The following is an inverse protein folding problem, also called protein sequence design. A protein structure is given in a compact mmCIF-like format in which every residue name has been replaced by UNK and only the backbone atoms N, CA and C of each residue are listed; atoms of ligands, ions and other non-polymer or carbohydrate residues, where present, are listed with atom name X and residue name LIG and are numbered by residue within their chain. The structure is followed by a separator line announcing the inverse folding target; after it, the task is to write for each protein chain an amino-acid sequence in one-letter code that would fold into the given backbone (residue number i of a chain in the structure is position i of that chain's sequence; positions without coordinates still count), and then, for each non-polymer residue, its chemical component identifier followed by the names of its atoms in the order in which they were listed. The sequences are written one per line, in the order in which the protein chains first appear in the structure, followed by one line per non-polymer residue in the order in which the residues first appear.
data_IF_569567954964
#
_entry.id   IF_569567954964
#
_cell.length_a   1.000
_cell.length_b   1.000
_cell.length_c   1.000
_cell.angle_alpha   90.00
_cell.angle_beta   90.00
_cell.angle_gamma   90.00
#
_symmetry.space_group_name_H-M   'P 1'
#
loop_
_entity.id
_entity.type
_entity.pdbx_description
1 polymer ?
#
# COMPACT_ATOMS: atom_id res chain seq x y z
N UNK A 1 35.79 -32.07 -13.32
CA UNK A 1 35.71 -31.23 -12.08
C UNK A 1 35.52 -29.50 -12.45
N UNK A 2 35.91 -29.30 -13.74
CA UNK A 2 36.05 -27.89 -14.11
C UNK A 2 34.23 -27.45 -14.54
N UNK A 3 33.30 -28.46 -15.11
CA UNK A 3 32.03 -27.56 -15.26
C UNK A 3 31.29 -27.71 -13.75
N UNK A 4 31.76 -27.93 -13.08
CA UNK A 4 30.59 -27.69 -11.36
C UNK A 4 31.27 -26.45 -10.70
N UNK A 5 32.52 -26.13 -10.83
CA UNK A 5 32.93 -24.86 -10.02
C UNK A 5 32.42 -23.38 -11.25
N UNK A 6 32.33 -23.89 -12.47
CA UNK A 6 31.85 -22.67 -12.88
C UNK A 6 30.03 -22.90 -12.98
N UNK A 7 29.44 -23.44 -12.72
CA UNK A 7 28.01 -22.93 -12.65
C UNK A 7 28.13 -22.60 -11.28
N UNK A 8 28.57 -22.67 -10.16
CA UNK A 8 28.60 -22.14 -9.18
C UNK A 8 29.12 -20.90 -8.92
N UNK A 9 29.74 -20.41 -9.83
CA UNK A 9 30.53 -19.00 -9.90
C UNK A 9 29.34 -18.50 -10.54
N UNK A 10 28.60 -18.76 -11.63
CA UNK A 10 27.61 -18.20 -12.60
C UNK A 10 26.46 -17.96 -11.38
N UNK A 11 26.36 -18.92 -10.99
CA UNK A 11 24.27 -18.72 -9.50
C UNK A 11 25.04 -17.53 -8.25
N UNK A 12 26.36 -17.65 -7.67
CA UNK A 12 26.80 -16.75 -7.18
C UNK A 12 26.88 -15.31 -7.99
N UNK A 13 27.13 -14.97 -8.98
CA UNK A 13 27.21 -13.71 -10.13
C UNK A 13 26.30 -13.79 -10.30
N UNK A 14 24.83 -14.28 -10.70
CA UNK A 14 23.60 -14.08 -11.07
C UNK A 14 23.08 -14.00 -9.35
N UNK A 15 23.07 -14.48 -8.61
CA UNK A 15 22.90 -13.88 -7.20
C UNK A 15 23.11 -12.36 -6.78
N UNK A 16 24.63 -11.81 -7.19
CA UNK A 16 25.23 -11.11 -7.17
C UNK A 16 24.73 -9.71 -7.87
N UNK A 17 24.23 -9.89 -8.89
CA UNK A 17 24.14 -8.85 -9.90
C UNK A 17 21.98 -8.74 -10.18
N UNK A 18 21.72 -10.33 -9.49
CA UNK A 18 20.37 -9.59 -8.89
C UNK A 18 20.13 -8.65 -8.25
N UNK A 19 20.77 -7.80 -7.73
CA UNK A 19 20.01 -6.33 -7.50
C UNK A 19 19.02 -5.67 -8.51
N UNK A 20 17.84 -5.54 -7.90
CA UNK A 20 16.51 -5.22 -8.62
C UNK A 20 16.94 -3.82 -8.95
N UNK A 21 17.45 -3.59 -10.40
CA UNK A 21 16.97 -2.17 -10.66
C UNK A 21 15.41 -2.17 -11.00
N UNK A 22 14.87 -1.37 -10.23
CA UNK A 22 13.16 -1.17 -10.27
C UNK A 22 13.73 0.55 -11.03
N UNK A 23 13.24 0.48 -11.97
CA UNK A 23 12.51 1.75 -12.88
C UNK A 23 12.53 2.57 -11.61
N UNK A 24 12.91 3.93 -11.53
CA UNK A 24 12.74 5.07 -10.67
C UNK A 24 11.44 5.68 -11.33
N UNK A 25 10.15 5.53 -11.22
CA UNK A 25 9.33 6.50 -11.50
C UNK A 25 9.21 7.91 -10.83
N UNK A 26 9.44 8.92 -11.56
CA UNK A 26 9.31 10.34 -10.59
C UNK A 26 8.19 11.14 -10.97
N UNK A 27 7.23 10.87 -10.45
CA UNK A 27 6.06 11.76 -10.30
C UNK A 27 6.26 13.02 -9.30
N UNK A 28 5.94 14.41 -9.86
CA UNK A 28 6.13 15.24 -9.07
C UNK A 28 4.57 16.21 -9.07
N UNK A 29 4.09 16.50 -7.97
CA UNK A 29 2.80 17.23 -7.56
C UNK A 29 2.85 18.11 -6.88
N UNK A 30 2.42 19.80 -7.44
CA UNK A 30 2.58 20.89 -7.21
C UNK A 30 1.13 21.16 -6.02
N UNK A 31 1.23 21.64 -5.09
CA UNK A 31 -0.43 22.39 -4.76
C UNK A 31 0.27 23.84 -3.94
N UNK A 32 -0.65 24.86 -4.85
CA UNK A 32 -0.93 25.86 -4.09
C UNK A 32 -1.80 26.08 -3.15
N UNK A 33 -1.62 26.54 -1.69
CA UNK A 33 -1.84 26.70 -0.88
C UNK A 33 -2.22 28.11 -0.16
N UNK A 34 -3.32 28.87 0.01
CA UNK A 34 -3.56 30.11 1.23
C UNK A 34 -2.80 29.98 2.43
N UNK A 35 -1.78 29.60 2.62
CA UNK A 35 -1.00 29.85 4.12
C UNK A 35 0.35 30.64 4.21
N UNK A 36 0.96 31.15 4.89
CA UNK A 36 1.92 31.26 4.74
C UNK A 36 2.94 30.04 4.92
N UNK A 37 4.03 30.17 4.46
CA UNK A 37 5.02 28.66 4.10
C UNK A 37 5.90 28.39 5.67
N UNK A 38 6.22 29.21 6.67
CA UNK A 38 6.07 28.36 7.72
C UNK A 38 5.09 27.56 8.75
N UNK A 39 3.82 27.97 8.36
CA UNK A 39 2.70 26.85 8.77
C UNK A 39 2.46 25.81 7.93
N UNK A 40 2.69 25.93 7.36
CA UNK A 40 2.66 24.59 6.24
C UNK A 40 3.39 23.75 6.53
N UNK A 41 4.87 24.61 6.73
CA UNK A 41 6.26 23.92 7.11
C UNK A 41 6.13 22.89 8.52
N UNK A 42 5.34 23.91 9.57
CA UNK A 42 5.18 23.16 10.54
C UNK A 42 4.49 21.89 10.87
N UNK A 43 3.18 21.67 9.77
CA UNK A 43 2.57 20.79 9.80
C UNK A 43 3.38 19.29 9.51
N UNK A 44 4.74 19.77 8.08
CA UNK A 44 5.22 18.46 7.74
C UNK A 44 6.40 18.35 8.13
N UNK A 45 7.46 19.02 9.25
CA UNK A 45 8.30 18.72 9.86
C UNK A 45 8.22 17.74 11.13
N UNK A 46 6.91 18.00 11.50
CA UNK A 46 6.50 17.52 12.83
C UNK A 46 5.60 16.36 12.79
N UNK A 47 5.21 15.80 13.98
CA UNK A 47 4.03 14.38 13.76
C UNK A 47 2.71 15.33 13.46
N UNK A 48 2.36 16.18 13.10
CA UNK A 48 1.53 17.06 12.60
C UNK A 48 0.58 16.24 11.22
N UNK A 49 1.26 15.57 10.72
CA UNK A 49 1.02 15.53 9.63
C UNK A 49 0.19 13.97 10.00
N UNK A 50 0.96 12.92 10.98
CA UNK A 50 1.00 11.51 11.21
C UNK A 50 -0.23 11.61 12.03
N UNK A 51 -1.17 12.29 12.81
CA UNK A 51 -1.59 12.97 14.10
C UNK A 51 -3.16 13.56 13.62
N UNK A 52 -2.78 14.09 12.87
CA UNK A 52 -4.31 14.94 12.41
C UNK A 52 -4.59 14.60 10.99
N UNK A 53 -3.80 14.76 9.91
CA UNK A 53 -4.21 14.54 8.42
C UNK A 53 -4.43 13.37 7.87
N UNK A 54 -3.18 12.31 8.41
CA UNK A 54 -3.34 11.36 8.19
C UNK A 54 -4.45 10.11 8.50
N UNK A 55 -4.86 10.33 9.66
CA UNK A 55 -6.33 9.46 10.35
C UNK A 55 -7.51 9.88 9.54
N UNK A 56 -7.58 11.39 9.18
CA UNK A 56 -9.07 11.81 8.10
C UNK A 56 -8.96 11.66 7.10
N UNK A 57 -8.23 10.42 6.34
CA UNK A 57 -7.86 10.12 5.25
C UNK A 57 -8.75 8.91 5.19
N UNK A 58 -9.53 9.07 3.94
CA UNK A 58 -10.69 7.82 3.72
C UNK A 58 -10.38 6.15 3.79
N UNK A 59 -8.87 6.36 3.71
CA UNK A 59 -8.62 4.77 3.14
C UNK A 59 -7.53 4.46 4.21
N UNK A 60 -7.80 5.31 5.45
CA UNK A 60 -6.25 4.80 6.37
C UNK A 60 -7.50 4.51 7.83
N UNK A 61 -6.96 3.21 8.58
CA UNK A 61 -7.79 2.56 9.43
C UNK A 61 -7.10 3.11 10.64
N UNK A 62 -5.97 3.05 10.68
CA UNK A 62 -5.05 3.79 11.71
C UNK A 62 -3.37 4.33 11.76
N UNK A 63 -2.95 5.26 12.12
CA UNK A 63 -1.57 5.54 12.33
C UNK A 63 -1.44 4.98 13.48
N UNK A 64 0.26 4.74 13.99
CA UNK A 64 1.02 4.59 14.90
C UNK A 64 2.72 5.20 15.04
N UNK A 65 3.22 6.08 15.80
CA UNK A 65 3.96 6.13 15.86
C UNK A 65 5.01 4.61 16.92
N UNK A 66 6.07 4.22 16.25
CA UNK A 66 6.61 3.18 16.55
C UNK A 66 7.65 3.39 17.23
N UNK A 67 8.88 4.65 17.14
CA UNK A 67 9.82 5.44 17.42
C UNK A 67 10.24 6.96 17.38
N UNK A 68 9.94 7.42 17.85
CA UNK A 68 10.85 9.03 17.31
C UNK A 68 9.60 10.03 17.93
N UNK A 69 10.31 11.41 17.79
CA UNK A 69 9.32 12.51 17.88
C UNK A 69 8.62 13.40 16.97
N UNK A 70 8.77 12.83 15.67
CA UNK A 70 8.84 13.52 14.23
C UNK A 70 10.16 14.20 13.39
N UNK A 71 10.86 13.79 14.13
CA UNK A 71 12.19 13.98 13.90
C UNK A 71 12.67 13.34 13.02
N UNK A 72 14.20 13.72 12.59
CA UNK A 72 14.78 13.12 11.63
C UNK A 72 14.98 11.29 12.41
N UNK A 73 14.69 10.36 11.79
CA UNK A 73 14.56 8.93 11.77
C UNK A 73 13.28 8.29 13.05
N UNK A 74 12.31 9.50 12.78
CA UNK A 74 11.19 8.88 13.33
C UNK A 74 10.28 7.88 12.25
N UNK A 75 9.58 7.14 12.94
CA UNK A 75 9.25 5.52 12.51
C UNK A 75 7.55 5.82 12.78
N UNK A 76 7.03 5.04 11.74
CA UNK A 76 5.14 5.52 11.98
C UNK A 76 4.80 3.87 11.21
N UNK A 77 4.11 3.63 11.72
CA UNK A 77 3.11 2.45 10.80
C UNK A 77 1.55 3.25 10.68
N UNK A 78 1.83 2.98 9.54
CA UNK A 78 0.40 3.49 8.61
C UNK A 78 -0.81 2.25 8.49
N UNK A 79 -1.91 1.65 8.65
CA UNK A 79 -2.65 0.56 8.36
C UNK A 79 -3.88 0.91 7.42
N UNK A 80 -3.46 0.63 6.00
CA UNK A 80 -4.71 1.11 5.73
C UNK A 80 -6.25 0.38 5.40
N UNK A 81 -7.14 0.52 4.86
CA UNK A 81 -8.01 0.07 5.12
C UNK A 81 -8.09 -1.09 4.11
N UNK A 82 -8.49 -2.46 3.89
CA UNK A 82 -8.28 -3.52 3.26
C UNK A 82 -9.17 -3.54 2.02
N UNK A 83 -8.81 -2.99 0.76
CA UNK A 83 -9.98 -3.35 -0.29
C UNK A 83 -10.30 -4.25 -0.35
N UNK A 84 -11.71 -4.63 0.40
CA UNK A 84 -12.40 -5.68 0.25
C UNK A 84 -13.05 -6.12 -1.05
N UNK A 85 -12.71 -6.49 -1.87
CA UNK A 85 -13.20 -7.30 -3.23
C UNK A 85 -14.54 -8.22 -3.07
N UNK A 86 -15.42 -7.66 -1.79
CA UNK A 86 -16.73 -8.34 -2.22
C UNK A 86 -17.69 -8.18 -2.64
N UNK A 87 -17.94 -6.44 -3.64
CA UNK A 87 -18.85 -6.39 -4.27
C UNK A 87 -19.10 -7.16 -5.52
N UNK A 88 -18.17 -7.87 -5.82
CA UNK A 88 -18.31 -9.22 -7.34
C UNK A 88 -18.40 -10.15 -6.73
N UNK A 89 -18.17 -10.94 -5.28
CA UNK A 89 -18.33 -11.88 -5.09
C UNK A 89 -20.18 -12.04 -4.45
N UNK A 90 -19.97 -10.86 -3.70
CA UNK A 90 -21.58 -10.83 -2.76
C UNK A 90 -22.26 -11.11 -3.66
N UNK A 91 -22.01 -9.70 -5.04
CA UNK A 91 -23.54 -9.83 -6.28
C UNK A 91 -23.53 -11.15 -7.07
N UNK A 92 -22.31 -11.97 -7.16
CA UNK A 92 -22.63 -13.13 -7.88
C UNK A 92 -23.11 -14.31 -6.67
N UNK A 93 -22.63 -14.20 -5.36
CA UNK A 93 -23.22 -15.17 -4.35
C UNK A 93 -25.02 -14.36 -4.66
N UNK A 94 -25.16 -13.43 -4.31
CA UNK A 94 -26.54 -12.87 -4.98
C UNK A 94 -27.23 -13.33 -5.85
N UNK A 95 -27.04 -13.64 -7.15
CA UNK A 95 -27.57 -14.06 -8.23
C UNK A 95 -27.56 -15.10 -8.64
N UNK A 96 -25.90 -16.08 -8.23
CA UNK A 96 -27.01 -17.43 -7.68
C UNK A 96 -27.58 -17.95 -6.87
N UNK A 97 -28.08 -17.34 -6.16
CA UNK A 97 -29.01 -17.62 -4.80
C UNK A 97 -30.18 -17.26 -5.34
N UNK A 98 -30.78 -16.25 -6.28
CA UNK A 98 -32.00 -15.84 -6.74
C UNK A 98 -32.19 -17.17 -7.91
N UNK A 99 -31.15 -17.20 -8.71
CA UNK A 99 -31.30 -18.49 -10.08
C UNK A 99 -31.65 -19.72 -9.54
N UNK A 100 -31.48 -20.09 -8.36
CA UNK A 100 -31.78 -21.44 -7.39
C UNK A 100 -33.02 -21.35 -7.32
N UNK A 101 -33.73 -20.57 -7.07
CA UNK A 101 -35.00 -20.15 -6.37
C UNK A 101 -36.00 -19.85 -7.79
N UNK A 102 -35.90 -19.26 -9.09
CA UNK A 102 -36.75 -19.68 -9.62
C UNK A 102 -36.22 -21.13 -10.83
N UNK A 103 -35.14 -21.54 -10.65
CA UNK A 103 -35.15 -23.23 -10.97
C UNK A 103 -36.13 -23.94 -9.98
N UNK A 104 -36.20 -23.48 -8.77
CA UNK A 104 -37.10 -24.36 -7.49
C UNK A 104 -38.81 -24.45 -8.18
N UNK A 105 -38.89 -23.08 -8.24
CA UNK A 105 -40.52 -22.50 -8.68
C UNK A 105 -41.10 -22.95 -10.12
N UNK A 106 -40.15 -23.29 -10.63
CA UNK A 106 -40.60 -23.64 -12.16
C UNK A 106 -40.92 -25.37 -12.33
N UNK A 107 -40.31 -25.92 -11.46
CA UNK A 107 -40.51 -27.40 -11.86
C UNK A 107 -41.60 -28.12 -10.36
N UNK A 108 -42.36 -27.28 -10.07
CA UNK A 108 -43.61 -27.28 -9.47
C UNK A 108 -44.59 -27.28 -10.37
#
# INVERSE_FOLDING_TARGET
MLKQFSLVFFVLFACYVGVNSRELKHITKELEVDAPAYEAWELYRNLGLINIIVPKLPNVQSTQVLKGDGGIGTVAKTTFVPVLLVFEWFGLMLKMKQGIQVIQRSSL
#
